data_IF_382144127672
#
_entry.id   IF_382144127672
#
_cell.length_a   1.000
_cell.length_b   1.000
_cell.length_c   1.000
_cell.angle_alpha   90.00
_cell.angle_beta   90.00
_cell.angle_gamma   90.00
#
_symmetry.space_group_name_H-M   'P 1'
#
loop_
_entity.id
_entity.type
_entity.pdbx_description
1 polymer ?
#
# COMPACT_ATOMS: atom_id res chain seq x y z
N UNK A 1 -12.94 16.53 1.88
CA UNK A 1 -11.94 15.56 2.11
C UNK A 1 -12.92 13.76 2.46
N UNK A 2 -12.83 13.06 1.63
CA UNK A 2 -12.95 11.32 2.38
C UNK A 2 -11.75 10.55 3.06
N UNK A 3 -11.40 10.57 3.79
CA UNK A 3 -10.01 9.65 4.42
C UNK A 3 -10.25 9.01 5.55
N UNK A 4 -9.09 8.41 5.64
CA UNK A 4 -9.14 7.48 6.96
C UNK A 4 -8.75 8.16 8.10
N UNK A 5 -8.87 7.70 9.59
CA UNK A 5 -8.11 7.81 10.73
C UNK A 5 -8.68 6.49 11.80
N UNK A 6 -6.93 6.32 12.43
CA UNK A 6 -6.94 5.38 13.32
C UNK A 6 -7.18 5.77 14.73
N UNK A 7 -7.86 5.16 15.81
CA UNK A 7 -8.30 5.67 16.92
C UNK A 7 -7.62 4.08 17.55
N UNK A 8 -6.24 3.88 18.57
CA UNK A 8 -6.33 2.68 18.64
C UNK A 8 -5.51 2.74 20.21
N UNK A 9 -5.47 2.02 21.13
CA UNK A 9 -5.18 1.82 22.66
C UNK A 9 -3.85 0.41 22.27
N UNK A 10 -3.45 0.10 21.43
CA UNK A 10 -2.21 -0.78 21.18
C UNK A 10 -0.84 -0.52 21.38
N UNK A 11 -0.81 -0.96 23.18
CA UNK A 11 0.70 -0.21 23.21
C UNK A 11 1.97 -0.70 22.37
N UNK A 12 2.14 -1.22 21.00
CA UNK A 12 2.81 -1.57 20.15
C UNK A 12 2.73 -0.21 19.29
N UNK A 13 1.33 0.27 19.18
CA UNK A 13 1.58 0.91 17.95
C UNK A 13 2.21 2.61 19.12
N UNK A 14 1.72 2.62 20.26
CA UNK A 14 2.20 3.94 21.72
C UNK A 14 3.71 3.58 21.69
N UNK A 15 4.12 2.42 21.26
CA UNK A 15 5.84 2.48 21.86
C UNK A 15 6.67 3.18 20.31
N UNK A 16 5.64 2.58 19.23
CA UNK A 16 6.00 3.07 17.48
C UNK A 16 5.86 4.29 17.48
N UNK A 17 4.55 5.51 17.92
CA UNK A 17 4.76 6.42 17.91
C UNK A 17 5.62 7.26 19.01
N UNK A 18 6.19 6.71 20.00
CA UNK A 18 6.81 7.47 21.02
C UNK A 18 8.47 7.42 20.19
N UNK A 19 8.83 6.55 19.66
CA UNK A 19 9.76 6.28 19.17
C UNK A 19 9.83 7.25 17.67
N UNK A 20 8.85 7.36 17.07
CA UNK A 20 8.66 8.20 15.77
C UNK A 20 8.68 9.79 16.77
N UNK A 21 8.38 10.17 17.61
CA UNK A 21 8.42 11.44 18.02
C UNK A 21 9.78 11.97 18.72
N UNK A 22 10.49 10.51 19.10
CA UNK A 22 11.85 10.99 19.64
C UNK A 22 12.59 11.04 18.48
N UNK A 23 12.24 10.18 17.31
CA UNK A 23 13.15 10.93 16.01
C UNK A 23 13.33 11.81 15.37
N UNK A 24 11.84 12.56 15.65
CA UNK A 24 12.13 13.89 15.00
C UNK A 24 12.57 15.16 15.88
N UNK A 25 12.03 14.63 17.01
CA UNK A 25 12.85 16.01 17.61
C UNK A 25 14.52 15.76 18.49
N UNK A 26 15.17 14.77 17.63
CA UNK A 26 16.71 14.41 17.46
C UNK A 26 17.00 14.08 18.86
N UNK A 27 16.32 13.36 19.65
CA UNK A 27 16.46 12.22 20.73
C UNK A 27 17.25 10.79 20.72
N UNK A 28 16.24 10.10 19.45
CA UNK A 28 16.74 9.28 19.15
C UNK A 28 16.91 8.93 17.27
N UNK A 29 18.16 9.11 16.91
CA UNK A 29 18.50 9.33 15.73
C UNK A 29 17.71 8.14 14.69
N UNK A 30 18.49 6.66 15.67
CA UNK A 30 17.47 5.41 14.88
C UNK A 30 16.86 4.44 15.62
N UNK A 31 15.36 4.48 15.10
CA UNK A 31 14.59 3.54 15.65
C UNK A 31 14.40 2.67 14.80
N UNK A 32 13.90 1.40 15.16
CA UNK A 32 12.98 0.26 14.18
C UNK A 32 11.68 0.02 14.90
N UNK A 33 10.56 -0.10 13.68
CA UNK A 33 9.10 0.34 14.14
C UNK A 33 8.69 -1.31 14.12
N UNK A 34 7.54 -1.39 14.40
CA UNK A 34 7.07 -2.66 14.77
C UNK A 34 5.85 -2.70 13.72
N UNK A 35 5.31 -1.79 14.36
CA UNK A 35 3.81 -1.60 13.27
C UNK A 35 3.66 -0.35 12.64
N UNK A 36 4.56 0.66 12.43
CA UNK A 36 4.72 1.62 11.56
C UNK A 36 5.89 1.23 10.58
N UNK A 37 5.85 1.79 8.96
CA UNK A 37 6.60 1.86 8.02
C UNK A 37 6.60 3.70 8.13
N UNK A 38 8.24 3.97 7.98
CA UNK A 38 8.14 5.64 8.59
C UNK A 38 9.07 5.67 7.39
N UNK A 39 8.49 6.95 6.34
CA UNK A 39 9.57 7.84 5.15
C UNK A 39 10.25 8.68 5.62
N UNK A 40 11.46 8.85 5.40
CA UNK A 40 11.92 8.12 3.81
C UNK A 40 12.89 6.44 4.35
N UNK A 41 13.02 6.39 5.14
CA UNK A 41 13.88 5.08 5.50
C UNK A 41 13.17 3.94 5.41
N UNK A 42 11.80 3.24 5.57
CA UNK A 42 11.57 1.87 5.56
C UNK A 42 9.61 1.99 5.03
N UNK A 43 9.09 2.86 4.25
CA UNK A 43 8.12 2.98 3.92
C UNK A 43 8.23 2.07 2.02
N UNK A 44 9.55 2.53 1.35
CA UNK A 44 9.66 2.43 -0.08
C UNK A 44 10.27 1.31 0.06
N UNK A 45 10.88 0.71 0.96
CA UNK A 45 11.46 -1.37 1.30
C UNK A 45 10.37 -1.80 1.75
N UNK A 46 10.19 -1.14 2.88
CA UNK A 46 8.90 -2.23 3.44
C UNK A 46 7.79 -2.48 2.19
N UNK A 47 7.41 -1.40 1.25
CA UNK A 47 6.35 -2.24 0.38
C UNK A 47 6.92 -2.77 -0.47
N UNK A 48 7.64 -2.57 -1.07
CA UNK A 48 9.02 -3.86 -2.33
C UNK A 48 8.79 -4.92 -1.84
N UNK A 49 9.08 -4.94 -0.26
CA UNK A 49 9.33 -6.09 0.52
C UNK A 49 8.21 -7.20 0.43
N UNK A 50 7.12 -6.50 0.51
CA UNK A 50 5.63 -7.17 0.59
C UNK A 50 5.38 -7.09 -1.53
N UNK A 51 5.34 -6.25 -1.81
CA UNK A 51 5.31 -6.64 -3.40
C UNK A 51 6.07 -7.66 -3.55
N UNK A 52 7.60 -7.89 -3.59
CA UNK A 52 8.08 -9.23 -3.68
C UNK A 52 7.49 -10.44 -3.13
N UNK A 53 7.23 -10.57 -2.17
CA UNK A 53 6.39 -11.48 -1.28
C UNK A 53 5.12 -12.30 -2.23
N UNK A 54 4.29 -11.20 -2.56
CA UNK A 54 3.15 -11.84 -3.40
C UNK A 54 3.61 -12.38 -4.65
N UNK A 55 4.79 -11.25 -5.08
CA UNK A 55 5.56 -11.97 -6.55
C UNK A 55 6.11 -13.87 -6.08
N UNK A 56 6.69 -13.79 -5.18
CA UNK A 56 6.86 -15.25 -4.89
C UNK A 56 6.08 -16.37 -4.57
N UNK A 57 4.43 -15.30 -3.64
CA UNK A 57 3.39 -16.70 -3.43
C UNK A 57 3.21 -17.45 -4.78
N UNK A 58 2.48 -16.00 -5.67
CA UNK A 58 2.21 -16.20 -6.96
C UNK A 58 3.03 -17.21 -8.20
N UNK A 59 4.95 -17.18 -8.09
CA UNK A 59 5.87 -17.94 -8.64
C UNK A 59 5.63 -18.96 -7.94
N UNK A 60 4.80 -19.86 -6.54
CA UNK A 60 5.33 -20.84 -5.72
C UNK A 60 3.48 -21.66 -6.16
N UNK A 61 2.78 -20.68 -7.14
CA UNK A 61 1.55 -21.49 -7.52
C UNK A 61 0.29 -20.94 -5.98
N UNK A 62 0.62 -20.20 -5.35
CA UNK A 62 -0.45 -19.75 -3.93
C UNK A 62 -1.36 -18.55 -4.65
N UNK A 63 -2.33 -18.19 -3.64
CA UNK A 63 -3.19 -17.27 -3.88
C UNK A 63 -2.37 -15.88 -3.89
N UNK A 64 -2.31 -15.01 -4.73
CA UNK A 64 -1.45 -13.41 -4.74
C UNK A 64 -2.08 -12.07 -5.36
N UNK A 65 -2.16 -11.16 -4.67
CA UNK A 65 -2.84 -10.06 -5.02
C UNK A 65 -2.61 -9.13 -3.95
N UNK A 66 -2.47 -8.03 -4.95
CA UNK A 66 -2.26 -6.81 -3.98
C UNK A 66 -3.31 -5.53 -4.41
N UNK A 67 -4.15 -5.30 -3.85
CA UNK A 67 -4.48 -4.14 -4.12
C UNK A 67 -4.08 -2.31 -2.66
N UNK A 68 -4.14 -1.08 -4.12
CA UNK A 68 -3.70 0.21 -3.86
C UNK A 68 -4.44 1.03 -3.95
N UNK A 69 -4.76 1.77 -2.92
CA UNK A 69 -5.87 3.40 -2.81
C UNK A 69 -4.47 4.22 -2.63
N UNK A 70 -3.94 5.68 -3.52
CA UNK A 70 -3.09 6.21 -3.65
C UNK A 70 -3.48 7.17 -3.97
N UNK A 71 -3.11 8.89 -3.79
CA UNK A 71 -3.66 10.03 -4.56
C UNK A 71 -2.60 9.75 -5.79
N UNK A 72 -0.97 9.41 -5.82
CA UNK A 72 -0.40 9.44 -6.87
C UNK A 72 0.71 8.09 -6.58
N UNK A 73 1.33 7.88 -8.11
CA UNK A 73 2.26 6.80 -8.01
C UNK A 73 3.04 7.53 -9.03
N UNK A 74 4.30 7.05 -8.54
CA UNK A 74 5.50 8.13 -10.16
C UNK A 74 6.84 7.56 -9.48
N UNK A 75 6.71 6.93 -8.31
CA UNK A 75 8.12 5.72 -7.98
C UNK A 75 8.26 5.14 -8.66
N UNK A 76 9.84 4.63 -9.36
CA UNK A 76 10.10 4.25 -10.19
C UNK A 76 9.85 2.22 -10.13
N UNK A 77 10.54 2.86 -8.66
CA UNK A 77 11.26 1.38 -7.96
C UNK A 77 9.76 0.69 -7.49
N UNK A 78 8.95 1.57 -7.30
CA UNK A 78 8.00 0.76 -6.56
C UNK A 78 6.84 0.27 -8.29
N UNK A 79 6.91 1.08 -8.96
CA UNK A 79 7.01 0.61 -10.42
C UNK A 79 7.24 -1.10 -10.99
N UNK A 80 8.34 -1.02 -10.88
CA UNK A 80 8.99 -1.74 -11.04
C UNK A 80 8.98 -3.61 -10.52
N UNK A 81 8.64 -2.94 -9.45
CA UNK A 81 7.95 -3.97 -8.42
C UNK A 81 6.78 -4.58 -8.56
N UNK A 82 6.10 -3.54 -9.29
CA UNK A 82 4.56 -3.99 -9.50
C UNK A 82 4.73 -4.71 -10.90
N UNK A 83 5.64 -4.22 -11.74
CA UNK A 83 5.42 -4.71 -13.16
C UNK A 83 6.26 -6.50 -13.13
N UNK A 84 7.25 -6.41 -11.97
CA UNK A 84 7.70 -7.72 -12.03
C UNK A 84 6.30 -8.66 -11.05
N UNK A 85 5.80 -8.51 -10.44
CA UNK A 85 4.69 -8.94 -9.81
C UNK A 85 3.40 -9.19 -10.48
N UNK A 86 3.29 -8.28 -11.81
CA UNK A 86 1.74 -8.59 -12.84
C UNK A 86 2.75 -9.83 -14.10
N UNK A 87 4.03 -10.00 -13.78
CA UNK A 87 4.42 -10.86 -14.89
C UNK A 87 4.80 -12.20 -14.01
N UNK A 88 4.62 -12.10 -12.80
CA UNK A 88 4.62 -13.37 -11.69
C UNK A 88 3.32 -13.88 -11.67
N UNK A 89 1.96 -13.53 -12.30
CA UNK A 89 0.61 -13.43 -12.27
C UNK A 89 -0.37 -13.17 -11.33
N UNK A 90 0.47 -12.18 -10.33
CA UNK A 90 -0.10 -11.21 -9.48
C UNK A 90 -1.36 -10.59 -9.78
N UNK A 91 -2.07 -10.66 -8.91
CA UNK A 91 -4.03 -9.78 -9.69
C UNK A 91 -3.30 -8.13 -8.96
N UNK A 92 -3.45 -7.24 -9.83
CA UNK A 92 -2.80 -6.02 -8.76
C UNK A 92 -4.54 -5.05 -9.25
N UNK A 93 -4.75 -4.26 -8.25
CA UNK A 93 -5.92 -3.41 -8.36
C UNK A 93 -5.56 -1.98 -7.72
N UNK A 94 -5.55 -0.92 -8.14
CA UNK A 94 -5.15 0.68 -7.96
C UNK A 94 -6.18 1.34 -8.24
N UNK A 95 -6.62 1.85 -7.18
CA UNK A 95 -7.36 3.50 -7.00
C UNK A 95 -6.32 4.48 -6.98
N UNK A 96 -6.38 5.40 -7.81
CA UNK A 96 -5.30 6.53 -7.55
C UNK A 96 -6.81 7.78 -8.15
N UNK A 97 -6.15 9.10 -8.06
CA UNK A 97 -7.24 10.13 -8.29
C UNK A 97 -6.31 11.32 -9.43
N UNK A 98 -4.95 11.09 -8.98
CA UNK A 98 -3.60 12.14 -9.61
C UNK A 98 -3.15 11.61 -10.48
N UNK A 99 -1.56 11.70 -10.20
CA UNK A 99 -0.52 11.40 -11.56
C UNK A 99 -0.47 10.01 -11.12
N UNK A 100 -0.77 8.91 -12.16
CA UNK A 100 0.09 7.78 -12.47
C UNK A 100 0.79 7.84 -13.55
N UNK A 101 2.23 7.13 -13.15
CA UNK A 101 3.13 6.96 -14.30
C UNK A 101 3.15 5.49 -14.87
N UNK A 102 2.45 4.54 -14.03
CA UNK A 102 2.13 3.19 -14.35
C UNK A 102 1.03 3.17 -15.62
N UNK A 103 1.59 2.36 -16.67
CA UNK A 103 0.90 2.16 -17.73
C UNK A 103 0.54 0.19 -17.41
N UNK A 104 -1.25 0.26 -17.13
CA UNK A 104 -1.77 -0.90 -17.20
C UNK A 104 -1.87 -1.99 -17.95
N UNK A 105 -2.41 -2.59 -18.24
CA UNK A 105 -2.84 -3.61 -19.02
C UNK A 105 -1.61 -3.97 -20.24
N UNK A 106 -0.43 -3.52 -20.64
CA UNK A 106 0.50 -4.07 -21.78
C UNK A 106 0.60 -5.61 -21.56
N UNK A 107 0.56 -6.22 -22.48
CA UNK A 107 0.64 -7.41 -22.48
C UNK A 107 2.29 -8.19 -22.32
N UNK A 108 2.70 -8.86 -21.63
CA UNK A 108 3.97 -9.77 -21.07
C UNK A 108 4.49 -8.47 -20.15
N UNK A 109 3.73 -7.46 -19.71
CA UNK A 109 4.31 -6.39 -18.14
C UNK A 109 3.51 -6.21 -17.60
N UNK A 110 2.21 -5.36 -17.53
CA UNK A 110 1.02 -4.82 -16.32
C UNK A 110 -0.19 -5.47 -16.74
N UNK A 111 -0.16 -6.83 -17.39
CA UNK A 111 -1.81 -7.29 -18.22
C UNK A 111 -2.30 -7.70 -16.88
N UNK A 112 -2.06 -8.20 -15.94
CA UNK A 112 -2.50 -8.33 -14.47
C UNK A 112 -2.65 -7.26 -13.57
N UNK A 113 -2.18 -5.73 -13.95
CA UNK A 113 -2.42 -4.48 -13.39
C UNK A 113 -3.84 -3.85 -13.48
N UNK A 114 -4.70 -3.56 -13.29
CA UNK A 114 -5.76 -2.66 -13.31
C UNK A 114 -5.57 -1.43 -12.90
N UNK A 115 -5.58 -0.36 -13.31
CA UNK A 115 -6.21 1.30 -12.67
C UNK A 115 -7.10 1.51 -13.17
N UNK A 116 -8.47 2.19 -11.37
CA UNK A 116 -8.80 3.45 -11.59
C UNK A 116 -8.67 4.36 -11.40
N UNK A 117 -8.99 5.55 -12.06
CA UNK A 117 -8.84 6.66 -11.65
C UNK A 117 -10.21 7.38 -11.48
N UNK A 118 -10.33 7.65 -9.96
CA UNK A 118 -10.97 8.56 -9.02
C UNK A 118 -11.59 9.85 -9.06
N UNK A 119 -12.60 10.21 -9.62
CA UNK A 119 -12.73 11.71 -8.94
C UNK A 119 -14.49 12.42 -8.87
N UNK A 120 -14.59 12.41 -7.24
CA UNK A 120 -16.18 12.23 -6.77
C UNK A 120 -16.04 14.04 -6.52
N UNK A 121 -17.33 13.94 -5.49
CA UNK A 121 -17.80 15.34 -5.22
C UNK A 121 -16.67 16.09 -4.03
N UNK A 122 -16.41 14.93 -3.57
CA UNK A 122 -14.91 14.93 -2.10
C UNK A 122 -13.52 14.71 -2.73
N UNK A 123 -12.69 15.23 -2.45
CA UNK A 123 -11.36 14.93 -2.55
C UNK A 123 -10.68 14.02 -2.07
N UNK A 124 -10.69 12.97 -2.60
CA UNK A 124 -10.73 11.00 -2.35
C UNK A 124 -8.92 11.66 -1.59
N UNK A 125 -8.64 11.14 -0.35
CA UNK A 125 -7.69 11.36 0.45
C UNK A 125 -6.90 10.39 1.06
N UNK A 126 -7.93 9.29 1.68
CA UNK A 126 -6.91 8.10 2.13
C UNK A 126 -6.00 7.15 1.05
N UNK A 127 -5.26 6.69 1.73
CA UNK A 127 -4.11 5.16 1.29
C UNK A 127 -4.36 4.26 2.06
N UNK A 128 -4.43 3.80 1.43
CA UNK A 128 -4.41 1.79 1.79
C UNK A 128 -3.66 0.91 0.90
N UNK A 129 -2.71 -0.07 1.48
CA UNK A 129 -2.01 -0.65 0.79
C UNK A 129 -2.45 -1.97 1.66
N UNK A 130 -3.17 -2.77 0.47
CA UNK A 130 -3.81 -4.20 1.08
C UNK A 130 -2.93 -5.48 0.40
N UNK A 131 -1.74 -6.66 0.43
CA UNK A 131 -1.82 -7.50 0.25
C UNK A 131 -2.05 -9.25 0.40
N UNK A 132 -2.10 -9.76 -0.29
CA UNK A 132 -3.36 -11.52 0.12
C UNK A 132 -2.40 -12.11 1.42
N UNK A 133 -0.51 -12.42 1.43
CA UNK A 133 -0.23 -12.87 2.27
C UNK A 133 -0.39 -14.06 2.50
N UNK A 134 -0.46 -14.75 1.79
CA UNK A 134 -1.20 -16.38 1.76
C UNK A 134 -0.27 -16.87 2.82
N UNK A 135 1.01 -17.08 2.87
CA UNK A 135 2.20 -17.41 3.64
C UNK A 135 2.54 -17.13 5.30
N UNK A 136 2.01 -16.13 5.53
CA UNK A 136 1.99 -15.14 6.83
C UNK A 136 3.29 -14.74 6.94
N UNK A 137 3.57 -14.68 8.32
CA UNK A 137 4.57 -13.24 8.29
C UNK A 137 6.08 -13.87 7.84
N UNK A 138 6.59 -13.83 6.45
CA UNK A 138 8.36 -13.66 6.64
C UNK A 138 8.89 -12.17 7.14
N UNK A 139 8.32 -11.61 7.46
CA UNK A 139 8.84 -10.06 7.72
C UNK A 139 8.41 -9.52 9.00
N UNK A 140 8.96 -9.55 9.44
CA UNK A 140 8.95 -9.11 11.49
C UNK A 140 7.59 -10.34 11.99
N UNK A 141 7.11 -8.98 13.37
CA UNK A 141 5.87 -9.60 13.78
C UNK A 141 4.61 -9.46 13.07
N UNK A 142 4.41 -10.08 11.65
CA UNK A 142 3.71 -10.28 11.31
C UNK A 142 2.03 -10.71 11.61
N UNK A 143 0.90 -10.68 11.13
CA UNK A 143 -0.35 -11.15 11.38
C UNK A 143 0.42 -12.52 10.63
N UNK A 144 -0.67 -13.90 11.13
CA UNK A 144 -0.66 -15.02 10.54
C UNK A 144 -0.96 -15.30 9.49
N UNK A 145 -1.35 -16.01 8.31
CA UNK A 145 -1.49 -16.40 7.19
C UNK A 145 -2.91 -15.42 6.58
N UNK A 146 -3.00 -14.25 5.93
CA UNK A 146 -3.84 -13.93 5.54
C UNK A 146 -4.15 -12.52 5.41
N UNK A 147 -5.06 -11.46 5.08
CA UNK A 147 -4.62 -10.71 4.37
C UNK A 147 -3.55 -9.21 5.59
N UNK A 148 -3.05 -8.52 5.06
CA UNK A 148 -2.04 -7.45 5.54
C UNK A 148 -2.30 -6.20 5.09
N UNK A 149 -2.84 -5.37 6.15
CA UNK A 149 -3.29 -3.75 5.46
C UNK A 149 -2.73 -2.54 6.17
N UNK A 150 -2.29 -1.64 5.54
CA UNK A 150 -1.49 -0.62 5.66
C UNK A 150 -2.23 0.38 5.50
N UNK A 151 -2.66 1.55 6.37
CA UNK A 151 -2.88 3.14 6.10
C UNK A 151 -1.82 3.85 6.51
N UNK A 152 -2.10 4.75 6.15
CA UNK A 152 -1.39 6.20 6.24
C UNK A 152 -1.21 7.58 5.09
N UNK A 153 0.30 8.35 5.39
CA UNK A 153 -0.12 8.97 4.69
C UNK A 153 0.90 9.55 3.39
N UNK A 154 1.68 8.20 3.35
CA UNK A 154 2.26 8.58 2.19
C UNK A 154 1.41 8.04 0.88
N UNK A 155 1.80 8.71 -0.22
CA UNK A 155 2.10 8.30 -1.98
C UNK A 155 3.17 7.62 -2.13
N UNK A 156 3.09 7.05 -3.62
CA UNK A 156 3.90 6.49 -4.06
C UNK A 156 4.81 7.40 -4.99
N UNK A 157 5.30 8.74 -4.17
CA UNK A 157 5.98 9.65 -4.88
C UNK A 157 7.97 9.97 -3.93
N UNK A 158 8.03 10.55 -5.27
CA UNK A 158 9.84 11.08 -4.83
C UNK A 158 9.64 11.55 -3.15
N UNK A 159 9.05 12.69 -3.60
CA UNK A 159 8.80 13.81 -2.46
C UNK A 159 8.24 13.56 -0.73
N UNK A 160 7.23 12.38 -1.40
CA UNK A 160 6.59 11.17 0.10
C UNK A 160 7.52 10.59 0.61
N UNK A 161 8.54 9.37 -0.40
CA UNK A 161 9.17 8.75 -0.19
C UNK A 161 10.98 9.02 0.51
N UNK A 162 11.68 10.33 -0.19
CA UNK A 162 12.65 10.15 -0.12
C UNK A 162 12.89 11.66 0.70
N UNK A 163 11.97 12.13 0.89
CA UNK A 163 12.06 14.14 1.27
C UNK A 163 11.12 14.31 2.15
N UNK A 164 9.90 14.19 2.57
CA UNK A 164 9.10 14.15 4.12
C UNK A 164 9.06 12.71 5.09
N UNK A 165 8.69 13.46 6.21
CA UNK A 165 8.12 12.31 7.21
C UNK A 165 6.50 12.17 6.74
N UNK A 166 6.33 10.50 6.23
CA UNK A 166 5.40 10.15 6.32
C UNK A 166 5.44 9.08 7.18
N UNK A 167 3.97 8.24 7.41
CA UNK A 167 3.97 7.37 8.21
C UNK A 167 2.81 6.41 7.52
N UNK A 168 2.97 4.90 7.97
CA UNK A 168 1.86 4.15 7.62
C UNK A 168 2.13 3.16 8.75
N UNK A 169 0.51 2.80 8.89
CA UNK A 169 0.52 1.84 10.60
C UNK A 169 -0.67 0.90 9.57
N UNK A 170 -0.02 -0.73 10.47
CA UNK A 170 -0.10 -1.61 10.38
C UNK A 170 -1.88 -1.89 10.58
N UNK A 171 -2.96 -2.28 10.03
CA UNK A 171 -4.27 -2.75 10.50
C UNK A 171 -4.47 -3.81 11.58
N UNK A 172 -4.78 -4.35 12.20
CA UNK A 172 -4.41 -5.65 12.86
C UNK A 172 -5.89 -6.57 13.38
N UNK A 173 -7.10 -5.64 13.78
CA UNK A 173 -8.32 -6.28 13.81
C UNK A 173 -8.79 -6.21 12.23
N UNK A 174 -9.79 -7.75 12.15
CA UNK A 174 -10.04 -8.71 10.90
C UNK A 174 -11.17 -7.82 10.06
N UNK A 175 -11.88 -7.56 11.39
CA UNK A 175 -13.22 -6.90 10.59
C UNK A 175 -12.58 -5.09 10.09
N UNK A 176 -11.96 -4.70 10.23
CA UNK A 176 -11.13 -3.57 10.09
C UNK A 176 -10.87 -3.52 8.62
N UNK A 177 -9.83 -4.81 8.82
CA UNK A 177 -8.91 -5.46 7.26
C UNK A 177 -9.68 -5.54 5.98
N UNK A 178 -11.43 -6.30 6.70
CA UNK A 178 -12.46 -6.93 5.80
C UNK A 178 -12.89 -5.76 5.26
N UNK A 179 -13.73 -4.21 6.07
CA UNK A 179 -13.66 -3.04 5.90
C UNK A 179 -12.98 -2.54 4.87
N UNK A 180 -11.85 -2.33 5.12
CA UNK A 180 -10.26 -1.16 3.68
C UNK A 180 -10.25 -2.04 2.71
N UNK A 181 -10.31 -3.48 2.77
CA UNK A 181 -10.29 -4.44 1.37
C UNK A 181 -11.60 -3.99 0.82
N UNK A 182 -12.71 -4.64 1.06
CA UNK A 182 -14.31 -4.04 0.48
C UNK A 182 -14.20 -2.65 -0.25
N UNK A 183 -13.20 -1.61 0.73
CA UNK A 183 -13.80 -0.14 0.41
C UNK A 183 -13.02 0.37 -1.19
N UNK A 184 -12.01 -0.83 -0.75
CA UNK A 184 -10.78 -0.70 -2.56
C UNK A 184 -11.71 -1.13 -3.56
N UNK A 185 -12.31 -2.71 -3.67
CA UNK A 185 -13.10 -3.37 -4.28
C UNK A 185 -14.43 -2.61 -4.40
N UNK A 186 -15.49 -1.51 -3.61
CA UNK A 186 -16.48 -0.92 -3.89
C UNK A 186 -15.81 -0.16 -5.36
N UNK A 187 -14.80 0.77 -5.21
CA UNK A 187 -14.16 1.70 -5.82
C UNK A 187 -13.68 1.45 -7.06
N UNK A 188 -13.34 -0.04 -7.19
CA UNK A 188 -12.66 -0.75 -8.39
C UNK A 188 -13.81 -1.16 -9.14
N UNK A 189 -14.76 -1.66 -8.48
CA UNK A 189 -16.39 -1.73 -9.13
C UNK A 189 -16.90 -0.68 -9.38
N UNK A 190 -16.69 1.11 -9.01
CA UNK A 190 -17.66 2.21 -9.67
C UNK A 190 -17.13 2.56 -10.89
N UNK A 191 -18.34 2.61 -11.77
CA UNK A 191 -19.29 2.96 -13.13
C UNK A 191 -19.64 4.52 -12.98
N UNK A 192 -19.49 5.20 -12.27
CA UNK A 192 -20.34 6.70 -12.17
C UNK A 192 -19.03 7.80 -12.25
N UNK A 193 -17.84 7.51 -11.20
CA UNK A 193 -17.21 8.48 -10.87
C UNK A 193 -15.51 8.02 -11.19
N UNK A 194 -15.31 7.32 -11.83
CA UNK A 194 -14.27 6.60 -12.01
C UNK A 194 -14.07 6.64 -13.58
N UNK A 195 -12.71 6.60 -14.23
CA UNK A 195 -12.18 6.00 -15.68
C UNK A 195 -11.44 4.80 -15.62
N UNK A 196 -11.53 3.64 -16.14
CA UNK A 196 -10.41 2.50 -16.48
C UNK A 196 -9.20 3.39 -17.20
N UNK A 197 -7.91 3.22 -16.62
CA UNK A 197 -7.02 3.66 -17.76
C UNK A 197 -6.48 2.61 -18.11
N UNK A 198 -5.87 2.87 -19.47
CA UNK A 198 -6.00 1.79 -20.44
C UNK A 198 -4.11 1.64 -21.11
N UNK A 199 -3.90 1.12 -21.62
CA UNK A 199 -2.61 0.74 -22.09
C UNK A 199 -2.20 2.08 -23.42
N UNK A 200 -3.16 2.32 -24.15
CA UNK A 200 -2.99 2.92 -25.15
C UNK A 200 -2.67 4.69 -24.88
#
# INVERSE_FOLDING_TARGET
>A
YTDLGLLTCDPVVGQDMTRLFNQLSGYAPKSSFHRLLVAPRTVRSGLIQRIRREEDAARAGKEAWIKIKVNSIVDEKTIDALYRASQAGVKIDIVERGICALKPGVPGLSENIRVRSILGRFLEHSRIYAFANSDGPQIGEGPAAGPEVWIGSADLMHRNLDRRVEALVRITAPEQIDELIKYVDLQMADSTTSWHMAAD
#
